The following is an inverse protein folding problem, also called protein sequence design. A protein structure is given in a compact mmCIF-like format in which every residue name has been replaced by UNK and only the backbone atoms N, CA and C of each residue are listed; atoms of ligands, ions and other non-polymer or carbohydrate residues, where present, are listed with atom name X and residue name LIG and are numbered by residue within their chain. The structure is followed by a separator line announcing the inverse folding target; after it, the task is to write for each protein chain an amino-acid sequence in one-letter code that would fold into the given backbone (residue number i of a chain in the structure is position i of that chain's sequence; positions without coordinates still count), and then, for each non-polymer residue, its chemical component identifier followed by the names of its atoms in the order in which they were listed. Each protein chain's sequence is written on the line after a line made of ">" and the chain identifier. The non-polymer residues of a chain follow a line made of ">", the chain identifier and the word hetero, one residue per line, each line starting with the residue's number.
data_IF_989713346054
#
_entry.id   IF_989713346054
#
_cell.length_a   1.000
_cell.length_b   1.000
_cell.length_c   1.000
_cell.angle_alpha   90.00
_cell.angle_beta   90.00
_cell.angle_gamma   90.00
#
_symmetry.space_group_name_H-M   'P 1'
#
loop_
_entity.id
_entity.type
_entity.pdbx_description
1 polymer ?
#
# COMPACT_ATOMS: atom_id res chain seq x y z
N UNK A 1 -18.72 -16.01 -17.79
CA UNK A 1 -18.42 -16.03 -15.99
C UNK A 1 -16.61 -15.91 -16.07
N UNK A 2 -16.54 -14.36 -15.97
CA UNK A 2 -15.12 -13.61 -15.87
C UNK A 2 -15.15 -13.47 -14.50
N UNK A 3 -15.44 -13.77 -13.37
CA UNK A 3 -15.57 -13.24 -12.46
C UNK A 3 -14.06 -13.50 -11.47
N UNK A 4 -13.51 -14.06 -12.27
CA UNK A 4 -12.07 -14.41 -11.21
C UNK A 4 -11.07 -13.83 -11.26
N UNK A 5 -10.56 -13.13 -12.94
CA UNK A 5 -9.85 -11.98 -13.14
C UNK A 5 -10.50 -10.90 -12.91
N UNK A 6 -11.42 -10.33 -13.31
CA UNK A 6 -12.20 -9.07 -12.98
C UNK A 6 -11.99 -9.19 -11.02
N UNK A 7 -12.43 -10.11 -10.39
CA UNK A 7 -12.02 -9.93 -8.55
C UNK A 7 -10.42 -9.44 -8.77
N UNK A 8 -9.55 -10.45 -9.36
CA UNK A 8 -8.26 -10.15 -8.53
C UNK A 8 -7.68 -8.60 -9.06
N UNK A 9 -7.82 -8.36 -9.99
CA UNK A 9 -7.62 -6.51 -10.56
C UNK A 9 -8.53 -5.74 -9.50
N UNK A 10 -9.69 -5.90 -9.45
CA UNK A 10 -10.63 -5.24 -8.39
C UNK A 10 -9.77 -4.79 -6.74
N UNK A 11 -9.26 -6.20 -6.34
CA UNK A 11 -8.40 -6.17 -5.50
C UNK A 11 -7.08 -5.32 -5.61
N UNK A 12 -6.62 -5.72 -6.66
CA UNK A 12 -4.98 -4.84 -6.95
C UNK A 12 -5.48 -3.28 -6.93
N UNK A 13 -6.88 -2.70 -7.63
CA UNK A 13 -6.90 -1.52 -7.29
C UNK A 13 -7.34 -1.12 -6.12
N UNK A 14 -7.95 -1.66 -5.54
CA UNK A 14 -8.58 -0.97 -4.38
C UNK A 14 -7.16 -1.17 -3.24
N UNK A 15 -6.35 -1.86 -3.43
CA UNK A 15 -5.06 -2.17 -2.44
C UNK A 15 -3.91 -0.41 -2.60
N UNK A 16 -4.09 -0.54 -4.33
CA UNK A 16 -3.65 0.73 -4.98
C UNK A 16 -4.09 2.16 -4.17
N UNK A 17 -5.47 2.11 -4.24
CA UNK A 17 -5.64 3.43 -4.16
C UNK A 17 -5.73 3.88 -2.56
N UNK A 18 -5.71 3.11 -1.75
CA UNK A 18 -5.76 2.83 -0.24
C UNK A 18 -4.18 2.95 0.11
N UNK A 19 -3.29 2.70 -0.50
CA UNK A 19 -1.74 2.93 -0.47
C UNK A 19 -1.60 4.37 -0.64
N UNK A 20 -2.31 4.76 -1.67
CA UNK A 20 -2.02 6.42 -1.84
C UNK A 20 -3.10 7.35 -0.99
N UNK A 21 -4.10 6.65 -0.87
CA UNK A 21 -5.00 7.75 0.56
C UNK A 21 -4.32 7.66 1.44
N UNK A 22 -3.28 6.43 2.11
CA UNK A 22 -2.47 6.63 3.14
C UNK A 22 -1.18 7.88 2.78
N UNK A 23 -1.04 7.91 1.77
CA UNK A 23 -0.03 8.72 1.63
C UNK A 23 0.08 10.81 2.37
N UNK A 24 -1.81 10.82 2.61
CA UNK A 24 -2.04 11.90 2.75
C UNK A 24 -2.95 11.86 4.17
N UNK A 25 -2.90 10.58 5.30
CA UNK A 25 -3.09 10.52 6.29
C UNK A 25 -1.45 10.60 6.94
N UNK A 26 -1.60 10.82 8.55
CA UNK A 26 -0.38 11.13 9.37
C UNK A 26 0.25 9.45 9.70
N UNK A 27 1.20 9.46 9.31
CA UNK A 27 2.01 8.09 9.43
C UNK A 27 2.39 8.17 10.67
N UNK A 28 2.82 9.02 11.53
CA UNK A 28 3.60 9.16 12.99
C UNK A 28 2.61 10.27 13.38
N UNK A 29 2.62 10.80 15.07
CA UNK A 29 2.38 11.83 15.52
C UNK A 29 3.01 12.19 16.91
N UNK A 30 4.25 12.75 16.72
CA UNK A 30 4.78 12.84 18.22
C UNK A 30 4.21 14.17 19.22
N UNK A 31 4.19 14.36 20.36
CA UNK A 31 3.69 15.91 21.32
C UNK A 31 2.08 15.83 21.02
N UNK A 32 1.85 16.80 21.16
CA UNK A 32 0.21 17.57 21.46
C UNK A 32 -0.28 17.69 22.79
N UNK A 33 0.73 16.37 23.98
CA UNK A 33 0.29 16.37 25.05
C UNK A 33 0.85 17.13 26.29
N UNK A 34 -0.08 17.66 27.14
CA UNK A 34 0.74 18.20 28.35
C UNK A 34 2.04 17.49 29.39
N UNK A 35 3.05 18.25 28.81
CA UNK A 35 4.51 17.85 29.84
C UNK A 35 4.84 18.56 30.77
N UNK A 36 4.68 17.91 31.95
CA UNK A 36 4.96 18.98 33.13
C UNK A 36 4.08 20.12 32.88
N UNK A 37 2.79 20.84 32.60
CA UNK A 37 2.56 21.85 32.43
C UNK A 37 2.47 22.46 31.12
N UNK A 38 3.37 22.57 29.99
CA UNK A 38 3.92 22.50 29.13
C UNK A 38 3.28 22.14 27.52
N UNK A 39 2.60 22.80 27.52
CA UNK A 39 2.07 22.23 25.91
C UNK A 39 3.24 21.83 24.79
N UNK A 40 3.61 21.07 24.86
CA UNK A 40 4.02 20.24 23.70
C UNK A 40 3.52 20.33 22.65
N UNK A 41 4.29 20.81 21.24
CA UNK A 41 3.59 21.32 20.33
C UNK A 41 3.65 20.26 19.67
N UNK A 42 2.73 19.52 18.94
CA UNK A 42 2.65 18.40 17.87
C UNK A 42 2.81 18.26 16.75
N UNK A 43 3.68 17.45 16.10
CA UNK A 43 4.39 17.39 15.15
C UNK A 43 3.57 16.16 14.97
N UNK A 44 3.27 16.15 13.40
CA UNK A 44 2.78 15.25 12.18
C UNK A 44 3.81 14.57 10.86
N UNK A 45 4.04 14.07 11.04
CA UNK A 45 4.73 13.45 9.23
C UNK A 45 3.56 12.60 8.43
N UNK A 46 3.82 12.93 7.13
CA UNK A 46 2.69 12.13 5.89
C UNK A 46 3.49 11.07 5.65
N UNK A 47 2.99 9.97 5.17
CA UNK A 47 3.49 9.05 3.56
C UNK A 47 4.08 9.46 2.95
N UNK A 48 4.39 10.42 2.43
CA UNK A 48 5.00 11.01 1.09
C UNK A 48 6.59 11.31 1.70
N UNK A 49 7.30 10.76 2.27
CA UNK A 49 8.75 11.21 2.88
C UNK A 49 9.12 9.53 2.94
N UNK A 50 10.75 10.19 2.70
CA UNK A 50 11.59 8.34 2.61
C UNK A 50 10.71 7.57 2.43
N UNK A 51 10.70 6.16 3.09
CA UNK A 51 10.09 5.00 2.98
C UNK A 51 8.64 4.64 2.07
N UNK A 52 8.25 5.86 2.59
CA UNK A 52 6.56 6.17 2.39
C UNK A 52 6.39 6.36 0.62
N UNK A 53 7.64 7.23 0.28
CA UNK A 53 7.65 7.11 -1.51
C UNK A 53 7.78 6.00 -2.51
N UNK A 54 8.40 5.15 -1.73
CA UNK A 54 8.39 3.52 -2.11
C UNK A 54 7.02 3.12 -2.39
N UNK A 55 6.16 3.10 -0.85
CA UNK A 55 5.28 2.36 -1.24
C UNK A 55 4.19 3.35 -2.30
N UNK A 56 4.28 4.59 -2.15
CA UNK A 56 3.68 5.19 -3.16
C UNK A 56 3.71 5.21 -4.40
N UNK A 57 4.94 4.79 -4.69
CA UNK A 57 5.11 4.52 -6.23
C UNK A 57 5.43 3.41 -6.46
N UNK A 58 5.42 2.54 -5.49
CA UNK A 58 4.46 0.86 -5.94
C UNK A 58 2.70 0.81 -6.17
N UNK A 59 2.64 1.78 -5.19
CA UNK A 59 0.67 2.07 -6.19
C UNK A 59 0.99 2.40 -7.25
N UNK A 60 1.52 3.57 -7.61
CA UNK A 60 0.89 4.14 -8.87
C UNK A 60 1.59 2.96 -10.34
N UNK A 61 2.87 1.83 -9.79
CA UNK A 61 3.21 1.31 -10.92
C UNK A 61 2.12 0.38 -10.80
N UNK A 62 1.32 -0.30 -9.58
CA UNK A 62 0.20 -1.09 -10.03
C UNK A 62 -0.80 -0.50 -10.64
N UNK A 63 -1.25 0.55 -10.25
CA UNK A 63 -2.34 1.70 -11.16
C UNK A 63 -2.27 2.03 -12.65
N UNK A 64 -0.95 2.21 -12.51
CA UNK A 64 -0.33 2.10 -14.24
C UNK A 64 -0.22 0.92 -14.86
N UNK A 65 0.22 0.09 -14.50
CA UNK A 65 -0.14 -1.69 -14.95
C UNK A 65 -1.53 -2.05 -15.35
N UNK A 66 -2.16 -1.52 -14.86
CA UNK A 66 -3.40 -2.18 -14.39
C UNK A 66 -4.39 -1.49 -15.05
N UNK A 67 -4.12 -0.08 -15.58
CA UNK A 67 -4.75 0.95 -16.77
C UNK A 67 -4.40 0.50 -18.20
N UNK A 68 -2.95 0.04 -18.30
CA UNK A 68 -2.67 -0.46 -19.15
C UNK A 68 -2.98 -1.61 -19.71
N UNK A 69 -3.10 -2.25 -18.78
CA UNK A 69 -3.76 -3.82 -19.31
C UNK A 69 -5.18 -3.92 -19.36
N UNK A 70 -6.29 -2.86 -18.90
CA UNK A 70 -7.84 -2.70 -19.29
C UNK A 70 -7.66 -2.00 -20.89
N UNK A 71 -6.64 -0.89 -20.87
CA UNK A 71 -6.53 -0.47 -22.38
C UNK A 71 -6.39 -1.67 -23.56
N UNK A 72 -4.93 -2.23 -23.24
CA UNK A 72 -4.77 -3.43 -24.35
C UNK A 72 -5.72 -4.54 -24.56
N UNK A 73 -6.55 -4.58 -23.84
CA UNK A 73 -7.36 -5.87 -24.02
C UNK A 73 -7.08 -7.12 -23.89
N UNK A 74 -7.30 -7.94 -24.78
CA UNK A 74 -7.00 -9.38 -25.37
C UNK A 74 -5.63 -10.13 -26.39
N UNK A 75 -4.81 -8.57 -25.77
CA UNK A 75 -2.93 -8.75 -26.55
C UNK A 75 -2.43 -9.30 -25.54
N UNK A 76 -2.71 -9.69 -24.18
CA UNK A 76 -2.16 -10.71 -23.63
C UNK A 76 -1.30 -9.50 -23.10
N UNK A 77 -1.44 -8.74 -22.02
CA UNK A 77 0.16 -7.78 -21.60
C UNK A 77 0.71 -8.64 -20.70
N UNK A 78 1.97 -8.93 -21.03
CA UNK A 78 2.67 -10.22 -20.03
C UNK A 78 3.17 -9.74 -18.58
N UNK A 79 3.27 -7.95 -18.51
CA UNK A 79 3.36 -7.25 -16.97
C UNK A 79 2.17 -7.32 -16.70
N UNK A 80 0.99 -7.62 -17.27
CA UNK A 80 -0.66 -7.55 -16.56
C UNK A 80 -0.87 -9.19 -15.70
N UNK A 81 0.37 -9.85 -15.26
CA UNK A 81 0.36 -10.90 -14.59
C UNK A 81 0.46 -10.73 -13.02
N UNK A 82 -0.02 -11.98 -12.52
CA UNK A 82 0.04 -11.84 -11.09
C UNK A 82 0.96 -12.24 -10.29
N UNK A 83 2.55 -12.38 -10.81
CA UNK A 83 3.36 -12.13 -10.91
C UNK A 83 4.02 -10.70 -10.70
N UNK A 84 4.11 -9.89 -11.49
CA UNK A 84 4.17 -8.85 -11.00
C UNK A 84 3.87 -7.84 -9.89
N UNK A 85 2.48 -8.31 -9.97
CA UNK A 85 1.04 -7.29 -9.10
C UNK A 85 2.02 -7.68 -7.24
N UNK A 86 2.30 -9.28 -7.49
CA UNK A 86 3.11 -9.99 -6.17
C UNK A 86 4.46 -8.75 -5.95
N UNK A 87 5.51 -8.66 -6.64
CA UNK A 87 6.59 -7.97 -6.54
C UNK A 87 6.49 -6.87 -6.22
N UNK A 88 5.74 -5.82 -6.80
CA UNK A 88 5.24 -4.76 -6.64
C UNK A 88 4.52 -4.76 -4.96
N UNK A 89 3.36 -5.45 -4.73
CA UNK A 89 3.10 -5.38 -3.51
C UNK A 89 4.11 -5.86 -2.15
N UNK A 90 5.13 -6.51 -2.62
CA UNK A 90 6.87 -7.16 -1.98
C UNK A 90 7.38 -5.86 -1.60
N UNK A 91 7.52 -4.80 -2.79
CA UNK A 91 8.65 -3.90 -2.81
C UNK A 91 7.80 -2.89 -1.30
N UNK A 92 6.52 -2.63 -2.10
CA UNK A 92 5.60 -2.10 -0.99
C UNK A 92 5.70 -2.47 0.26
N UNK A 93 5.24 -3.61 0.88
CA UNK A 93 5.12 -4.39 1.62
C UNK A 93 7.03 -3.92 2.72
N UNK A 94 7.81 -4.29 1.68
CA UNK A 94 9.48 -4.18 2.44
C UNK A 94 9.29 -3.07 3.04
N UNK A 95 9.45 -1.41 2.42
CA UNK A 95 9.19 -0.04 2.49
C UNK A 95 8.36 -0.11 3.81
N UNK A 96 7.19 -0.23 3.98
CA UNK A 96 6.14 -0.32 5.22
C UNK A 96 6.76 -0.74 5.88
N UNK A 97 7.19 -2.18 5.97
CA UNK A 97 8.02 -2.74 7.14
C UNK A 97 8.73 -2.13 7.90
N UNK A 98 10.16 -1.79 6.91
CA UNK A 98 11.02 -0.95 7.15
C UNK A 98 11.24 0.50 7.88
N UNK A 99 9.72 0.84 7.50
CA UNK A 99 9.27 1.99 7.90
C UNK A 99 8.85 2.02 9.50
N UNK A 100 8.19 1.01 9.96
CA UNK A 100 7.68 -0.20 11.18
C UNK A 100 9.38 0.10 11.92
N UNK A 101 10.07 -0.84 11.57
CA UNK A 101 10.77 -1.02 11.57
C UNK A 101 12.00 0.35 12.40
N UNK A 102 11.54 1.30 11.56
CA UNK A 102 12.11 2.06 11.78
C UNK A 102 11.83 3.30 13.01
N UNK A 103 10.59 3.42 13.12
CA UNK A 103 9.09 3.92 13.89
C UNK A 103 9.69 3.01 15.52
N UNK A 104 9.61 1.53 15.37
CA UNK A 104 9.90 0.88 16.63
C UNK A 104 11.36 0.90 17.37
N UNK A 105 12.59 1.21 16.32
CA UNK A 105 13.66 1.40 16.78
C UNK A 105 14.49 2.94 17.75
N UNK A 106 13.22 3.60 17.58
CA UNK A 106 13.21 5.06 18.33
C UNK A 106 11.98 5.05 19.45
N UNK A 107 11.36 4.18 19.50
CA UNK A 107 10.16 3.87 20.87
C UNK A 107 9.35 4.45 20.24
N UNK A 108 9.19 4.48 18.77
CA UNK A 108 7.38 4.83 18.98
C UNK A 108 7.25 3.49 18.13
N UNK A 109 5.71 2.95 18.88
CA UNK A 109 5.15 1.61 18.39
C UNK A 109 3.60 2.48 17.93
N UNK A 110 3.60 2.31 16.48
CA UNK A 110 2.77 2.94 16.09
C UNK A 110 1.19 1.84 15.96
N UNK A 111 0.17 2.69 17.41
CA UNK A 111 -0.77 2.57 16.91
C UNK A 111 -1.55 2.71 16.08
N UNK A 112 -2.45 2.38 15.22
CA UNK A 112 -3.53 2.34 14.48
C UNK A 112 -4.03 3.91 14.36
N UNK A 113 -4.56 4.23 16.06
CA UNK A 113 -5.30 5.24 16.30
C UNK A 113 -4.21 6.91 16.06
N UNK A 114 -2.95 6.40 16.17
CA UNK A 114 -2.09 7.56 16.34
C UNK A 114 -0.96 7.57 15.00
N UNK A 115 -1.37 6.81 13.80
CA UNK A 115 -0.78 6.46 12.40
C UNK A 115 -1.94 6.41 11.72
N UNK A 116 -2.85 6.43 11.32
CA UNK A 116 -3.81 5.72 10.24
C UNK A 116 -3.65 5.97 8.95
N UNK A 117 -2.24 6.63 8.72
CA UNK A 117 -2.04 6.37 7.35
C UNK A 117 -0.89 5.19 7.15
N UNK A 118 -0.22 5.11 8.18
CA UNK A 118 0.39 3.38 8.31
C UNK A 118 -0.79 2.06 8.29
N UNK A 119 -1.48 2.36 9.36
CA UNK A 119 -2.49 1.24 9.18
C UNK A 119 -3.46 0.87 7.76
N UNK A 120 -3.87 2.19 6.90
CA UNK A 120 -4.36 2.25 5.72
C UNK A 120 -3.24 1.63 4.78
N UNK A 121 -2.09 2.05 4.61
CA UNK A 121 -1.23 1.61 4.00
C UNK A 121 -1.03 0.04 3.62
N UNK A 122 -0.89 -0.84 4.92
CA UNK A 122 -0.52 -1.97 5.37
C UNK A 122 -1.88 -2.64 5.21
N UNK A 123 -2.91 -2.09 5.59
CA UNK A 123 -4.29 -2.94 4.72
C UNK A 123 -4.52 -2.54 2.89
N UNK A 124 -3.64 -1.40 2.63
CA UNK A 124 -3.40 -1.75 0.63
C UNK A 124 -2.60 -2.34 0.59
N UNK A 125 -1.39 -2.68 1.29
CA UNK A 125 -0.35 -3.30 0.70
C UNK A 125 -1.07 -5.00 1.14
N UNK A 126 -1.86 -5.02 1.79
CA UNK A 126 -2.05 -6.28 2.16
C UNK A 126 -3.61 -6.78 0.75
N UNK A 127 -4.09 -6.24 0.45
CA UNK A 127 -5.21 -6.05 -0.69
C UNK A 127 -4.81 -6.17 -2.06
N UNK A 128 -3.29 -5.32 -1.88
CA UNK A 128 -2.60 -6.28 -3.72
C UNK A 128 -2.41 -7.23 -3.07
N UNK A 129 -1.28 -7.69 -2.65
CA UNK A 129 -0.70 -9.06 -2.38
C UNK A 129 -2.04 -10.05 -2.41
N UNK A 130 -2.74 -9.99 -1.29
CA UNK A 130 -4.19 -10.75 -1.37
C UNK A 130 -4.77 -10.99 -3.22
N UNK A 131 -4.73 -9.76 -3.97
CA UNK A 131 -5.13 -9.71 -5.31
C UNK A 131 -4.36 -10.42 -5.98
N UNK A 132 -3.05 -9.86 -6.01
CA UNK A 132 -2.11 -10.95 -6.92
C UNK A 132 -2.35 -12.27 -6.12
N UNK A 133 -2.22 -12.77 -4.96
CA UNK A 133 -2.49 -14.08 -4.99
C UNK A 133 -3.81 -14.89 -5.33
N UNK A 134 -4.91 -14.18 -5.46
CA UNK A 134 -6.20 -14.61 -6.48
C UNK A 134 -5.90 -14.82 -7.60
N UNK A 135 -5.32 -13.98 -8.25
CA UNK A 135 -4.51 -13.70 -9.72
C UNK A 135 -4.44 -15.09 -9.83
N UNK A 136 -3.20 -15.62 -9.26
CA UNK A 136 -2.85 -17.39 -9.35
C UNK A 136 -4.17 -18.68 -9.57
N UNK A 137 -4.74 -18.10 -8.44
CA UNK A 137 -5.84 -19.05 -8.15
C UNK A 137 -7.45 -19.13 -9.40
N UNK A 138 -6.72 -18.09 -10.47
CA UNK A 138 -8.36 -18.12 -11.15
C UNK A 138 -7.61 -19.05 -12.71
N UNK A 139 -8.54 -19.64 -13.11
CA UNK A 139 -8.50 -20.96 -14.02
C UNK A 139 -8.13 -19.66 -15.48
N UNK A 140 -7.12 -20.73 -15.97
CA UNK A 140 -5.87 -20.23 -16.95
C UNK A 140 -7.46 -20.55 -18.39
N UNK A 141 -7.93 -20.10 -18.96
CA UNK A 141 -8.79 -20.70 -20.30
C UNK A 141 -7.28 -20.86 -21.22
N UNK A 142 -7.47 -22.39 -21.83
CA UNK A 142 -6.51 -22.98 -22.81
C UNK A 142 -7.15 -22.80 -23.71
#
# INVERSE_FOLDING_TARGET
>A
MDGGAGRFRFLVLLGSLAMIASGFLPWWRAGGDRVSGVRVPAQEGIGLEGPGLVVFGAAIAALVLLDIGYMRGRWGFFLDSPWVYLLIGLVGGGALAYRGWELWSVGYLPLPQQSPGLAVAAAGVALLLYGAGAGFSAPRRS
#
